data_IF_485884498014
#
_entry.id   IF_485884498014
#
_cell.length_a   1.000
_cell.length_b   1.000
_cell.length_c   1.000
_cell.angle_alpha   90.00
_cell.angle_beta   90.00
_cell.angle_gamma   90.00
#
_symmetry.space_group_name_H-M   'P 1'
#
loop_
_entity.id
_entity.type
_entity.pdbx_description
1 polymer ?
#
# COMPACT_ATOMS: atom_id res chain seq x y z
N UNK A 1 -3.78 13.13 6.16
CA UNK A 1 -4.14 11.91 5.49
C UNK A 1 -2.73 10.56 5.70
N UNK A 2 -3.20 9.53 6.20
CA UNK A 2 -2.23 8.46 6.26
C UNK A 2 -2.64 7.33 5.39
N UNK A 3 -1.53 6.69 4.74
CA UNK A 3 -2.22 5.41 3.92
C UNK A 3 -1.14 4.48 4.52
N UNK A 4 -1.72 2.85 4.81
CA UNK A 4 -0.81 2.04 5.23
C UNK A 4 -0.82 1.34 4.15
N UNK A 5 0.60 0.75 3.46
CA UNK A 5 0.36 -0.04 2.48
C UNK A 5 0.87 -1.50 3.01
N UNK A 6 0.09 -2.49 2.90
CA UNK A 6 0.24 -3.60 3.13
C UNK A 6 0.50 -4.82 1.95
N UNK A 7 1.29 -6.07 2.15
CA UNK A 7 1.30 -6.99 1.16
C UNK A 7 2.32 -7.51 1.00
N UNK A 8 2.93 -7.97 -0.39
CA UNK A 8 4.14 -9.30 -0.60
C UNK A 8 5.26 -8.25 -1.61
N UNK A 9 5.68 -8.74 -2.15
CA UNK A 9 6.59 -7.91 -3.32
C UNK A 9 6.34 -7.01 -4.36
N UNK A 10 5.33 -6.80 -5.10
CA UNK A 10 5.21 -5.48 -5.39
C UNK A 10 4.67 -4.46 -4.34
N UNK A 11 4.41 -4.94 -3.17
CA UNK A 11 4.08 -3.48 -2.45
C UNK A 11 5.55 -3.34 -1.47
N UNK A 12 6.31 -4.20 -1.41
CA UNK A 12 8.00 -4.12 -1.21
C UNK A 12 8.48 -2.96 -1.70
N UNK A 13 8.19 -3.46 -3.50
CA UNK A 13 8.67 -2.70 -3.94
C UNK A 13 9.78 -2.78 -5.10
N UNK A 14 9.75 -3.66 -5.99
CA UNK A 14 10.92 -3.82 -6.74
C UNK A 14 11.24 -3.43 -7.86
N UNK A 15 10.92 -2.95 -8.53
CA UNK A 15 11.06 -1.69 -9.99
C UNK A 15 12.18 -1.06 -9.56
N UNK A 16 12.86 -0.76 -10.55
CA UNK A 16 13.83 -0.37 -10.70
C UNK A 16 14.15 1.69 -11.02
N UNK A 17 14.49 2.05 -10.04
CA UNK A 17 14.65 3.41 -9.77
C UNK A 17 15.44 4.21 -11.11
N UNK A 18 16.02 3.67 -12.06
CA UNK A 18 16.67 3.60 -13.47
C UNK A 18 15.36 3.74 -14.35
N UNK A 19 14.24 2.91 -14.40
CA UNK A 19 13.56 2.48 -15.16
C UNK A 19 12.52 3.97 -15.55
N UNK A 20 12.72 4.86 -14.22
CA UNK A 20 11.70 5.81 -13.91
C UNK A 20 12.25 7.04 -14.84
N UNK A 21 13.36 7.27 -16.19
CA UNK A 21 14.03 7.74 -16.30
C UNK A 21 14.23 7.08 -17.95
N UNK A 22 13.77 5.66 -17.94
CA UNK A 22 13.65 5.01 -19.54
C UNK A 22 12.16 5.24 -20.17
N UNK A 23 12.30 5.18 -21.53
CA UNK A 23 11.50 5.46 -22.42
C UNK A 23 10.17 4.46 -22.01
N UNK A 24 8.97 4.20 -22.17
CA UNK A 24 8.06 5.73 -22.32
C UNK A 24 7.96 6.48 -20.80
N UNK A 25 8.32 6.17 -20.10
CA UNK A 25 8.15 6.32 -18.60
C UNK A 25 8.41 8.22 -18.20
N UNK A 26 9.98 8.04 -19.04
CA UNK A 26 10.28 9.29 -19.15
C UNK A 26 9.43 10.71 -19.97
N UNK A 27 8.51 10.02 -20.68
CA UNK A 27 7.63 10.96 -21.10
C UNK A 27 5.81 11.12 -20.94
N UNK A 28 6.40 10.41 -19.48
CA UNK A 28 4.98 10.69 -18.63
C UNK A 28 5.18 12.29 -18.33
N UNK A 29 3.94 12.95 -18.23
CA UNK A 29 4.29 14.13 -17.52
C UNK A 29 3.97 13.73 -16.49
N UNK A 30 4.22 13.55 -15.66
CA UNK A 30 3.55 13.32 -14.08
C UNK A 30 5.47 12.59 -13.75
N UNK A 31 6.24 12.22 -14.26
CA UNK A 31 6.96 11.97 -14.00
C UNK A 31 8.58 12.56 -14.53
N UNK A 32 8.21 13.77 -15.29
CA UNK A 32 9.07 14.51 -16.37
C UNK A 32 9.75 15.54 -15.31
N UNK A 33 8.94 16.21 -13.67
CA UNK A 33 9.19 16.82 -12.90
C UNK A 33 10.01 16.42 -11.75
N UNK A 34 10.40 14.91 -11.87
CA UNK A 34 10.97 14.14 -10.92
C UNK A 34 12.38 13.82 -11.45
N UNK A 35 13.73 14.28 -11.28
CA UNK A 35 14.60 13.52 -11.25
C UNK A 35 15.11 12.22 -10.67
N UNK A 36 15.78 11.26 -10.95
CA UNK A 36 16.01 9.96 -10.36
C UNK A 36 16.74 10.26 -9.52
N UNK A 37 17.50 11.32 -9.43
CA UNK A 37 18.74 11.41 -8.53
C UNK A 37 18.29 12.19 -7.34
N UNK A 38 17.39 12.68 -7.39
CA UNK A 38 16.84 13.84 -6.24
C UNK A 38 15.45 13.49 -5.46
N UNK A 39 15.18 12.56 -5.71
CA UNK A 39 13.47 12.26 -5.17
C UNK A 39 13.18 12.44 -4.00
N UNK A 40 13.00 13.59 -3.24
CA UNK A 40 12.30 14.01 -2.34
C UNK A 40 11.11 14.43 -2.39
N UNK A 41 10.09 14.37 -1.49
CA UNK A 41 8.94 14.69 -1.58
C UNK A 41 9.26 15.66 -0.15
N UNK A 42 8.70 17.20 -0.14
CA UNK A 42 8.49 17.73 0.93
C UNK A 42 7.37 17.65 1.72
N UNK A 43 6.52 17.20 1.07
CA UNK A 43 5.06 17.19 2.06
C UNK A 43 4.52 15.70 2.51
N UNK A 44 5.75 14.24 1.81
CA UNK A 44 5.41 13.37 2.08
C UNK A 44 6.10 12.22 3.27
N UNK A 45 6.19 11.79 4.38
CA UNK A 45 6.41 11.07 5.25
C UNK A 45 6.28 9.55 5.28
N UNK A 46 7.52 9.26 5.21
CA UNK A 46 7.50 7.66 5.80
C UNK A 46 8.14 7.41 7.25
N UNK A 47 7.17 6.22 7.49
CA UNK A 47 7.38 5.63 9.00
C UNK A 47 8.29 4.88 8.66
N UNK A 48 9.42 5.41 9.59
CA UNK A 48 10.94 4.61 9.81
C UNK A 48 10.74 3.71 11.20
N UNK A 49 9.51 3.25 11.98
CA UNK A 49 9.56 2.38 12.59
C UNK A 49 9.57 2.73 14.16
N UNK A 50 10.25 4.67 14.27
CA UNK A 50 9.84 5.17 15.38
C UNK A 50 9.37 6.63 15.55
N UNK A 51 9.24 7.48 13.65
CA UNK A 51 9.17 8.79 13.69
C UNK A 51 8.22 8.24 12.19
N UNK A 52 7.94 9.32 11.79
CA UNK A 52 7.51 10.02 10.57
C UNK A 52 8.43 11.04 10.12
N UNK A 53 9.38 10.79 8.70
CA UNK A 53 10.81 11.18 7.98
C UNK A 53 9.93 11.46 6.79
N UNK A 54 10.48 12.79 6.33
CA UNK A 54 10.96 13.00 4.58
C UNK A 54 10.67 11.90 4.35
N UNK A 55 10.12 11.95 3.27
CA UNK A 55 10.33 10.40 2.00
C UNK A 55 11.26 10.90 1.00
N UNK A 56 12.28 10.01 1.40
CA UNK A 56 13.33 10.13 0.34
C UNK A 56 13.65 8.85 -0.32
N UNK A 57 13.72 8.72 -1.58
CA UNK A 57 13.64 7.38 -2.78
C UNK A 57 14.93 6.84 -2.18
N UNK A 58 15.02 5.55 -2.51
CA UNK A 58 16.37 4.76 -2.09
C UNK A 58 17.20 5.13 -0.64
N UNK A 59 16.10 5.90 -0.22
CA UNK A 59 17.36 6.25 1.22
C UNK A 59 15.92 5.47 2.55
N UNK A 60 15.05 5.95 2.32
CA UNK A 60 13.76 5.24 3.37
C UNK A 60 12.46 4.98 2.65
N UNK A 61 12.37 4.79 1.39
CA UNK A 61 11.12 3.92 0.65
C UNK A 61 10.55 2.84 1.23
N UNK A 62 11.72 2.32 1.84
CA UNK A 62 11.76 0.12 2.08
C UNK A 62 11.35 -0.28 0.89
N UNK A 63 11.63 0.17 -0.32
CA UNK A 63 12.02 -0.43 -1.01
C UNK A 63 13.02 -2.42 -0.77
N UNK A 64 12.73 -3.50 -2.00
CA UNK A 64 13.76 -4.30 -1.64
C UNK A 64 15.05 -3.66 -1.58
N UNK A 65 15.54 -3.26 -2.33
CA UNK A 65 17.39 -2.72 -2.33
C UNK A 65 17.22 -0.92 -2.49
N UNK A 66 17.66 0.08 -2.04
CA UNK A 66 18.06 1.25 -2.54
C UNK A 66 17.94 1.97 -3.80
N UNK A 67 18.05 1.36 -4.52
CA UNK A 67 17.62 1.04 -6.02
C UNK A 67 16.34 1.01 -6.58
N UNK A 68 15.36 0.24 -5.82
CA UNK A 68 14.14 0.21 -5.41
C UNK A 68 13.10 1.09 -5.22
N UNK A 69 11.87 0.86 -5.91
CA UNK A 69 11.14 1.47 -5.34
C UNK A 69 9.52 0.69 -5.39
N UNK A 70 8.41 1.39 -5.71
CA UNK A 70 7.10 0.60 -5.13
C UNK A 70 6.24 1.50 -5.39
N UNK A 71 4.73 1.07 -5.05
CA UNK A 71 3.84 1.96 -5.03
C UNK A 71 3.98 3.22 -4.74
N UNK A 72 4.51 3.62 -3.02
CA UNK A 72 5.27 4.82 -2.49
C UNK A 72 5.64 5.74 -3.47
N UNK A 73 5.93 5.42 -3.93
CA UNK A 73 6.56 6.65 -5.37
C UNK A 73 5.41 7.41 -5.83
N UNK A 74 4.51 6.52 -6.73
CA UNK A 74 3.10 7.06 -7.38
C UNK A 74 2.19 7.80 -6.12
N UNK A 75 1.90 7.06 -5.31
CA UNK A 75 1.46 7.76 -4.13
C UNK A 75 1.94 9.49 -4.07
N UNK A 76 3.19 9.45 -3.80
CA UNK A 76 3.85 10.35 -3.37
C UNK A 76 3.96 11.82 -4.70
N UNK A 77 4.23 11.20 -5.72
CA UNK A 77 4.22 11.86 -6.95
C UNK A 77 2.35 12.44 -6.95
N UNK A 78 1.12 11.65 -7.37
CA UNK A 78 -0.02 12.02 -7.23
C UNK A 78 -0.41 13.21 -5.74
N UNK A 79 0.70 12.55 -4.52
CA UNK A 79 -0.05 13.73 -3.56
C UNK A 79 0.12 14.98 -3.71
N UNK A 80 1.48 15.28 -4.39
CA UNK A 80 2.29 16.46 -4.49
C UNK A 80 1.75 17.53 -5.49
N UNK A 81 1.23 16.88 -7.18
CA UNK A 81 -0.37 17.24 -7.72
C UNK A 81 -1.33 17.50 -7.51
N UNK A 82 -2.14 16.63 -6.91
CA UNK A 82 -3.42 16.78 -6.68
C UNK A 82 -3.76 17.96 -5.69
N UNK A 83 -2.82 17.74 -4.96
CA UNK A 83 -2.68 18.85 -3.08
C UNK A 83 -1.95 19.80 -3.10
N UNK A 84 -2.17 20.99 -2.69
CA UNK A 84 -1.26 22.00 -2.40
C UNK A 84 -1.09 22.35 -1.20
N UNK A 85 -1.69 21.56 -0.23
CA UNK A 85 -1.51 21.95 1.30
C UNK A 85 -1.44 20.65 1.47
N UNK A 86 -1.27 20.15 3.36
CA UNK A 86 -1.56 18.90 4.15
C UNK A 86 -0.35 17.94 3.80
N UNK A 87 0.01 17.04 4.21
CA UNK A 87 0.87 16.05 4.91
C UNK A 87 0.56 14.73 4.33
N UNK A 88 1.14 14.04 3.76
CA UNK A 88 0.72 12.38 3.27
C UNK A 88 1.60 11.65 4.34
N UNK A 89 0.91 10.87 4.95
CA UNK A 89 1.97 9.82 6.02
C UNK A 89 1.62 8.42 5.41
N UNK A 90 2.89 8.02 5.33
CA UNK A 90 2.90 6.47 4.47
C UNK A 90 3.83 5.46 5.41
N UNK A 91 3.19 4.62 5.59
CA UNK A 91 3.66 3.39 6.35
C UNK A 91 3.14 2.10 5.60
N UNK A 92 4.47 1.29 5.45
CA UNK A 92 4.76 -0.08 4.91
C UNK A 92 4.87 -0.92 5.76
N UNK A 93 4.00 -2.41 5.16
CA UNK A 93 4.21 -3.15 5.77
C UNK A 93 4.12 -4.68 4.74
N UNK A 94 5.28 -4.71 4.57
CA UNK A 94 5.59 -5.63 3.22
C UNK A 94 6.52 -6.84 3.40
N UNK A 95 6.10 -8.09 2.58
CA UNK A 95 7.00 -9.52 2.59
C UNK A 95 6.99 -10.22 1.21
N UNK A 96 8.16 -10.63 0.98
CA UNK A 96 8.14 -10.92 -0.35
C UNK A 96 8.04 -12.01 0.06
N UNK A 97 6.96 -12.76 -1.33
CA UNK A 97 6.73 -14.59 -1.85
C UNK A 97 5.64 -14.28 -0.44
N UNK A 98 5.03 -13.79 0.47
CA UNK A 98 4.36 -14.35 1.30
C UNK A 98 2.82 -14.71 1.17
N UNK A 99 2.11 -15.61 1.55
CA UNK A 99 0.62 -16.02 1.17
C UNK A 99 -0.12 -14.69 2.32
N UNK A 100 -1.07 -14.30 2.15
CA UNK A 100 -2.49 -14.07 2.97
C UNK A 100 -2.66 -14.19 4.51
N UNK A 101 -2.70 -15.44 4.76
CA UNK A 101 -2.30 -16.09 5.72
C UNK A 101 -0.95 -15.14 6.97
N UNK A 102 -0.14 -15.23 6.38
CA UNK A 102 0.40 -14.03 6.94
C UNK A 102 0.61 -12.94 7.34
N UNK A 103 -1.31 -12.41 7.36
CA UNK A 103 -1.82 -11.42 7.49
C UNK A 103 -2.60 -11.70 8.38
N UNK A 104 -3.06 -12.86 8.68
CA UNK A 104 -4.41 -13.19 9.31
C UNK A 104 -4.24 -12.46 10.64
N UNK A 105 -5.18 -12.02 11.09
CA UNK A 105 -5.44 -11.82 12.79
C UNK A 105 -5.50 -11.93 13.70
N UNK A 106 -4.05 -12.47 13.93
CA UNK A 106 -3.44 -13.99 14.82
C UNK A 106 -2.05 -13.02 15.51
N UNK A 107 -1.79 -13.33 16.93
CA UNK A 107 -0.27 -13.28 17.00
C UNK A 107 0.33 -13.42 16.24
N UNK A 108 0.44 -14.90 15.91
CA UNK A 108 1.50 -15.81 14.97
C UNK A 108 1.46 -15.50 13.59
N UNK A 109 0.66 -14.87 12.95
CA UNK A 109 1.00 -14.21 11.98
C UNK A 109 1.72 -12.93 11.66
N UNK A 110 3.21 -13.29 11.58
CA UNK A 110 4.03 -11.64 12.00
C UNK A 110 3.95 -10.44 11.17
N UNK A 111 3.40 -10.85 9.95
CA UNK A 111 2.66 -9.64 8.72
C UNK A 111 1.84 -8.81 9.89
N UNK A 112 0.94 -9.52 9.90
CA UNK A 112 -0.20 -9.04 10.78
C UNK A 112 0.37 -8.12 11.91
N UNK A 113 0.96 -9.13 12.87
CA UNK A 113 1.69 -8.83 14.25
C UNK A 113 2.34 -7.21 14.27
N UNK A 114 3.72 -7.24 13.20
CA UNK A 114 4.15 -6.22 12.99
C UNK A 114 2.90 -4.76 12.41
N UNK A 115 2.71 -5.10 10.98
CA UNK A 115 1.79 -4.46 10.46
C UNK A 115 1.31 -3.46 11.57
N UNK A 116 0.19 -4.49 12.21
CA UNK A 116 -0.77 -3.75 13.24
C UNK A 116 0.22 -3.10 14.39
N UNK A 117 1.15 -2.96 14.83
CA UNK A 117 1.79 -2.37 15.85
C UNK A 117 2.26 -1.63 15.07
N UNK A 118 3.16 -1.64 14.69
CA UNK A 118 3.86 -0.01 13.61
C UNK A 118 2.83 0.52 13.46
N UNK A 119 1.40 0.46 12.67
CA UNK A 119 0.56 1.39 12.72
C UNK A 119 -0.30 2.57 13.45
N UNK A 120 -0.35 1.35 14.62
CA UNK A 120 -0.51 1.48 16.21
C UNK A 120 0.40 2.49 16.71
N UNK A 121 1.91 2.42 16.63
CA UNK A 121 3.24 3.27 16.44
C UNK A 121 2.76 4.81 16.21
N UNK A 122 2.73 4.47 14.90
CA UNK A 122 2.75 5.28 13.87
C UNK A 122 1.53 6.50 14.22
N UNK A 123 0.64 6.05 14.74
CA UNK A 123 -0.46 7.15 14.95
C UNK A 123 -0.32 7.52 16.24
N UNK A 124 -0.23 6.93 17.43
CA UNK A 124 0.46 7.41 18.61
C UNK A 124 1.33 8.39 18.56
N UNK A 125 2.22 8.15 17.56
CA UNK A 125 3.32 9.63 16.95
C UNK A 125 2.38 10.61 16.84
N UNK A 126 1.44 10.37 15.84
CA UNK A 126 1.06 11.47 15.25
C UNK A 126 0.34 12.17 16.59
N UNK A 127 -0.49 11.86 17.37
CA UNK A 127 -1.04 12.30 17.82
C UNK A 127 -0.33 13.09 18.95
N UNK A 128 0.94 12.84 19.37
CA UNK A 128 1.91 13.35 20.35
C UNK A 128 2.46 14.55 19.43
N UNK A 129 2.67 14.45 18.29
CA UNK A 129 2.61 15.87 17.73
C UNK A 129 1.91 16.75 17.40
N UNK A 130 0.47 15.95 17.78
CA UNK A 130 -0.70 17.07 17.87
C UNK A 130 -1.76 17.30 16.22
N UNK A 131 -1.11 15.95 15.52
CA UNK A 131 -1.16 15.82 14.09
C UNK A 131 -3.21 15.13 14.00
N UNK A 132 -3.90 15.59 14.02
CA UNK A 132 -5.38 15.40 13.72
C UNK A 132 -5.38 14.84 12.02
N UNK A 133 -5.53 13.60 11.85
CA UNK A 133 -5.97 12.70 10.67
C UNK A 133 -6.88 13.21 9.95
N UNK A 134 -7.10 13.39 8.61
CA UNK A 134 -8.56 13.64 8.11
C UNK A 134 -9.24 12.26 7.62
N UNK A 135 -8.21 11.21 7.61
CA UNK A 135 -8.50 9.38 6.91
C UNK A 135 -7.42 8.66 6.91
N UNK A 136 -7.84 7.65 7.19
CA UNK A 136 -6.65 6.67 7.28
C UNK A 136 -7.18 5.82 6.35
N UNK A 137 -6.12 5.33 5.06
CA UNK A 137 -6.62 4.33 4.26
C UNK A 137 -5.34 3.48 4.28
N UNK A 138 -5.92 2.04 3.69
CA UNK A 138 -5.21 1.04 3.22
C UNK A 138 -5.43 0.58 2.17
N UNK A 139 -3.85 -0.02 1.35
CA UNK A 139 -3.69 -0.45 0.13
C UNK A 139 -3.05 -1.92 0.13
N UNK A 140 -3.73 -2.71 -0.25
CA UNK A 140 -3.33 -4.14 -0.39
C UNK A 140 -2.48 -4.48 -1.50
N UNK A 141 -1.79 -5.08 -1.83
CA UNK A 141 -1.16 -5.28 -2.71
C UNK A 141 -0.44 -6.68 -2.32
N UNK A 142 -1.42 -7.30 -2.82
CA UNK A 142 -1.14 -9.31 -2.53
C UNK A 142 -1.80 -10.25 -3.54
N UNK A 143 -2.02 -11.02 -3.92
CA UNK A 143 -2.07 -12.54 -4.17
C UNK A 143 -1.34 -13.16 -5.26
N UNK A 144 -0.26 -12.68 -5.67
CA UNK A 144 0.52 -13.67 -6.41
C UNK A 144 0.78 -15.14 -5.83
N UNK A 145 1.17 -15.23 -4.30
CA UNK A 145 1.57 -16.28 -3.78
C UNK A 145 0.78 -17.22 -3.50
N UNK A 146 -0.66 -16.93 -3.43
CA UNK A 146 -2.05 -17.47 -3.62
C UNK A 146 -2.90 -17.94 -4.57
N UNK A 147 -1.99 -17.33 -5.81
CA UNK A 147 -2.72 -17.40 -7.16
C UNK A 147 -3.55 -18.57 -7.37
N UNK A 148 -3.01 -20.06 -6.66
CA UNK A 148 -3.96 -21.28 -6.68
C UNK A 148 -5.20 -21.14 -5.65
N UNK A 149 -5.53 -20.58 -5.08
CA UNK A 149 -6.24 -20.42 -4.09
C UNK A 149 -7.78 -20.07 -4.81
N UNK A 150 -8.80 -20.46 -4.08
CA UNK A 150 -10.12 -20.35 -4.91
C UNK A 150 -10.86 -19.12 -4.19
N UNK A 151 -11.80 -18.48 -4.73
CA UNK A 151 -12.47 -17.59 -4.39
C UNK A 151 -13.03 -16.87 -3.13
N UNK A 152 -13.79 -18.41 -2.40
CA UNK A 152 -14.22 -18.23 -1.54
C UNK A 152 -12.76 -17.96 -0.34
N UNK A 153 -11.82 -19.18 -0.69
CA UNK A 153 -10.91 -19.21 0.69
C UNK A 153 -10.52 -18.06 1.02
N UNK A 154 -9.49 -17.30 -0.41
CA UNK A 154 -9.05 -15.84 -0.58
C UNK A 154 -9.86 -14.99 0.21
N UNK A 155 -11.53 -14.63 -0.17
CA UNK A 155 -11.99 -13.72 0.59
C UNK A 155 -12.10 -13.84 1.59
N UNK A 156 -12.64 -15.16 2.42
CA UNK A 156 -12.63 -14.98 3.69
C UNK A 156 -11.84 -14.32 4.63
N UNK A 157 -10.26 -14.53 4.10
CA UNK A 157 -9.43 -14.13 5.08
C UNK A 157 -8.97 -12.68 4.65
N UNK A 158 -9.11 -12.18 3.21
CA UNK A 158 -8.96 -10.61 3.31
C UNK A 158 -10.47 -10.39 3.87
N UNK A 159 -11.55 -10.71 3.80
CA UNK A 159 -12.46 -10.50 4.98
C UNK A 159 -12.15 -10.41 6.43
N UNK A 160 -11.45 -11.01 6.94
CA UNK A 160 -11.18 -11.36 8.19
C UNK A 160 -9.94 -10.23 8.64
N UNK A 161 -8.99 -9.82 7.52
CA UNK A 161 -8.67 -9.00 8.04
C UNK A 161 -8.95 -7.59 7.88
N UNK A 162 -9.95 -7.11 7.02
CA UNK A 162 -10.81 -6.14 6.70
C UNK A 162 -11.45 -5.47 7.93
N UNK A 163 -12.27 -6.74 8.31
CA UNK A 163 -13.03 -6.69 9.80
C UNK A 163 -12.41 -6.43 11.10
N UNK A 164 -10.61 -7.06 11.20
CA UNK A 164 -9.75 -6.44 12.25
C UNK A 164 -9.45 -5.35 12.12
N UNK A 165 -9.17 -4.90 11.07
CA UNK A 165 -8.67 -3.38 10.63
C UNK A 165 -9.56 -2.11 10.90
N UNK A 166 -11.16 -2.52 10.66
CA UNK A 166 -12.73 -1.82 11.20
C UNK A 166 -12.39 -2.09 12.80
N UNK A 167 -12.42 -3.24 13.41
CA UNK A 167 -13.04 -3.32 14.63
C UNK A 167 -11.83 -2.64 15.29
N UNK A 168 -10.43 -2.97 15.18
CA UNK A 168 -9.36 -2.51 15.67
C UNK A 168 -8.74 -0.82 15.58
N UNK A 169 -9.73 -0.17 15.00
CA UNK A 169 -9.71 1.26 14.99
C UNK A 169 -8.92 1.57 13.80
N UNK A 170 -8.30 0.97 13.02
CA UNK A 170 -6.65 1.47 12.51
C UNK A 170 -8.12 2.29 10.80
N UNK A 171 -8.94 1.40 10.84
CA UNK A 171 -10.15 2.37 9.59
C UNK A 171 -11.43 2.70 10.13
N UNK A 172 -11.60 2.98 11.37
CA UNK A 172 -12.58 3.48 12.32
C UNK A 172 -13.66 4.98 11.53
N UNK A 173 -12.70 5.25 10.59
CA UNK A 173 -13.06 6.60 10.05
C UNK A 173 -14.10 6.71 8.64
N UNK A 174 -15.20 7.19 8.61
CA UNK A 174 -15.97 6.80 7.89
C UNK A 174 -15.43 7.34 6.59
N UNK A 175 -14.84 7.99 6.70
CA UNK A 175 -14.04 8.81 5.06
C UNK A 175 -12.48 7.69 4.99
N UNK A 176 -12.13 6.89 5.94
CA UNK A 176 -11.35 5.62 5.54
C UNK A 176 -12.03 4.67 4.45
N UNK A 177 -10.76 4.44 3.55
CA UNK A 177 -11.07 3.42 2.58
C UNK A 177 -9.82 2.34 2.33
N UNK A 178 -10.12 1.35 2.15
CA UNK A 178 -9.31 -0.26 1.75
C UNK A 178 -9.20 0.34 0.08
N UNK A 179 -8.06 0.49 -0.77
CA UNK A 179 -8.11 -0.24 -1.72
C UNK A 179 -6.97 -1.11 -2.33
N UNK A 180 -7.72 -2.15 -2.95
CA UNK A 180 -7.37 -3.65 -3.20
C UNK A 180 -6.93 -3.55 -4.41
N UNK A 181 -5.88 -3.63 -4.70
CA UNK A 181 -4.82 -4.58 -6.49
C UNK A 181 -5.30 -5.20 -7.00
N UNK A 182 -5.49 -4.83 -8.10
CA UNK A 182 -6.00 -6.47 -8.68
C UNK A 182 -4.53 -6.96 -8.96
N UNK A 183 -4.12 -8.05 -9.24
CA UNK A 183 -2.86 -9.12 -9.77
C UNK A 183 -3.02 -8.21 -11.35
N UNK A 184 -1.48 -8.38 -11.67
CA UNK A 184 -0.95 -8.19 -13.45
C UNK A 184 -1.73 -9.39 -13.96
N UNK A 185 -2.23 -8.46 -15.01
CA UNK A 185 -3.42 -10.03 -15.95
C UNK A 185 -2.12 -10.95 -16.98
N UNK A 186 -1.24 -10.83 -17.15
CA UNK A 186 0.30 -11.63 -17.37
C UNK A 186 0.03 -12.76 -16.03
N UNK A 187 -0.41 -12.45 -14.96
CA UNK A 187 -0.71 -13.94 -14.31
C UNK A 187 -1.80 -14.84 -14.49
N UNK A 188 -2.93 -14.44 -15.41
CA UNK A 188 -4.34 -14.25 -15.72
C UNK A 188 -4.74 -15.94 -15.88
N UNK A 189 -4.07 -17.01 -15.84
CA UNK A 189 -4.78 -18.36 -15.78
C UNK A 189 -4.19 -18.78 -13.94
N UNK A 190 -3.56 -18.13 -13.54
CA UNK A 190 -3.62 -18.20 -11.88
C UNK A 190 -3.92 -16.73 -11.32
N UNK A 191 -4.87 -16.94 -10.27
CA UNK A 191 -5.24 -15.90 -9.60
C UNK A 191 -6.39 -15.55 -9.85
N UNK A 192 -7.06 -16.41 -10.94
CA UNK A 192 -8.37 -15.80 -11.34
C UNK A 192 -9.81 -15.94 -9.95
N UNK A 193 -9.40 -16.57 -8.86
CA UNK A 193 -10.04 -16.67 -7.39
C UNK A 193 -9.75 -15.67 -6.62
N UNK A 194 -8.29 -15.42 -6.68
CA UNK A 194 -7.96 -14.04 -6.16
C UNK A 194 -8.62 -12.49 -6.54
N UNK A 195 -8.71 -12.97 -8.16
CA UNK A 195 -9.16 -10.97 -8.57
C UNK A 195 -10.73 -11.52 -8.02
N UNK A 196 -11.49 -12.24 -8.58
CA UNK A 196 -12.72 -12.39 -8.27
C UNK A 196 -13.26 -11.92 -6.97
N UNK A 197 -12.35 -12.79 -5.48
CA UNK A 197 -12.52 -12.31 -4.11
C UNK A 197 -13.03 -10.89 -4.09
N UNK A 198 -11.30 -9.94 -4.34
CA UNK A 198 -11.50 -8.68 -4.28
C UNK A 198 -12.24 -8.10 -5.41
N UNK A 199 -12.83 -8.50 -6.55
CA UNK A 199 -13.82 -7.71 -6.90
C UNK A 199 -15.25 -7.70 -6.01
N UNK A 200 -15.36 -9.13 -5.75
CA UNK A 200 -16.90 -9.40 -4.62
C UNK A 200 -16.89 -8.38 -3.29
N UNK A 201 -15.52 -8.64 -2.43
CA UNK A 201 -15.60 -7.41 -1.63
C UNK A 201 -16.00 -6.03 -2.09
N UNK A 202 -15.15 -5.56 -2.98
CA UNK A 202 -15.38 -4.28 -3.41
C UNK A 202 -16.40 -3.72 -3.97
N UNK A 203 -17.45 -5.17 -4.27
CA UNK A 203 -18.56 -4.85 -4.99
C UNK A 203 -19.54 -4.39 -3.85
N UNK A 204 -19.06 -5.53 -2.81
CA UNK A 204 -20.33 -5.43 -1.55
C UNK A 204 -20.38 -4.56 -0.91
N UNK A 205 -19.64 -3.46 -0.80
CA UNK A 205 -19.40 -2.46 0.23
C UNK A 205 -18.46 -0.97 -0.36
N UNK A 206 -19.01 -0.70 -1.90
CA UNK A 206 -18.06 0.38 -2.57
C UNK A 206 -17.90 1.55 -1.76
N UNK A 207 -18.68 1.81 -1.04
CA UNK A 207 -18.35 3.00 -0.02
C UNK A 207 -16.64 2.93 0.96
N UNK A 208 -16.46 1.80 1.09
CA UNK A 208 -15.43 1.49 1.85
C UNK A 208 -13.99 0.34 1.12
N UNK A 209 -14.36 0.17 -0.18
CA UNK A 209 -13.50 -0.75 -0.71
C UNK A 209 -13.58 0.08 -2.24
N UNK A 210 -11.77 0.12 -2.74
CA UNK A 210 -12.00 0.85 -4.34
C UNK A 210 -11.04 -0.54 -4.55
N UNK A 211 -11.44 -1.32 -5.66
CA UNK A 211 -10.57 -2.45 -6.69
C UNK A 211 -10.43 -1.50 -7.94
N UNK A 212 -8.61 -1.38 -7.63
CA UNK A 212 -7.82 -0.82 -8.73
C UNK A 212 -7.88 -1.94 -9.41
N UNK A 213 -8.77 -2.11 -10.76
CA UNK A 213 -8.02 -2.94 -12.01
C UNK A 213 -6.70 -2.02 -12.99
N UNK A 214 -5.55 -2.45 -13.10
CA UNK A 214 -4.75 -2.22 -13.63
C UNK A 214 -5.51 -1.93 -15.57
N UNK A 215 -5.47 -0.92 -16.08
CA UNK A 215 -6.04 -0.71 -17.54
C UNK A 215 -4.86 -1.41 -18.09
N UNK A 216 -5.01 -2.86 -19.04
CA UNK A 216 -4.10 -3.43 -19.69
C UNK A 216 -3.30 -2.82 -20.27
N UNK A 217 -1.61 -3.65 -20.03
CA UNK A 217 -0.83 -2.56 -20.86
C UNK A 217 -1.01 -3.54 -22.11
#
# INVERSE_FOLDING_TARGET
VQIAIWGQSNAVGTALRAELAAAPLSADPDLADYDANTLTFDRVRMWNGSAYVQLVMGSNNYGSAADKFGVEFGLAVRWMRETTEGTLYLIKQASGGVSITSFDPAPAALNWSNGNYEWGEAATWLAGQGVTLAARHWVWIQGESDEAQTQAWYQDRLQEILDALHSGGRMADPASRAVLSQMHPSTSTYGAGVAAAKTAIAGATPSRFSDIQFPGY
#
